data_IF_537683926383
#
_entry.id   IF_537683926383
#
_cell.length_a   1.000
_cell.length_b   1.000
_cell.length_c   1.000
_cell.angle_alpha   90.00
_cell.angle_beta   90.00
_cell.angle_gamma   90.00
#
_symmetry.space_group_name_H-M   'P 1'
#
loop_
_entity.id
_entity.type
_entity.pdbx_description
1 polymer ?
#
# COMPACT_ATOMS: atom_id res chain seq x y z
N UNK A 1 -33.30 -28.55 -39.52
CA UNK A 1 -32.65 -27.41 -38.95
C UNK A 1 -32.26 -27.61 -37.68
N UNK A 2 -31.72 -28.07 -36.91
CA UNK A 2 -31.56 -28.01 -35.25
C UNK A 2 -31.37 -26.58 -35.01
N UNK A 3 -32.27 -26.47 -33.91
CA UNK A 3 -32.51 -24.91 -32.93
C UNK A 3 -30.80 -25.08 -32.42
N UNK A 4 -30.08 -24.24 -32.41
CA UNK A 4 -28.52 -24.44 -31.38
C UNK A 4 -29.31 -23.57 -30.28
N UNK A 5 -29.66 -24.37 -29.36
CA UNK A 5 -30.28 -22.98 -27.96
C UNK A 5 -28.77 -23.16 -27.35
N UNK A 6 -28.61 -21.51 -27.30
CA UNK A 6 -27.82 -20.50 -26.85
C UNK A 6 -27.95 -20.72 -25.46
N UNK A 7 -27.73 -21.65 -24.75
CA UNK A 7 -27.86 -21.60 -23.13
C UNK A 7 -26.90 -20.59 -22.25
N UNK A 8 -28.04 -19.50 -22.03
CA UNK A 8 -27.34 -18.64 -21.48
C UNK A 8 -26.62 -18.24 -20.56
N UNK A 9 -25.49 -17.84 -20.75
CA UNK A 9 -23.77 -18.06 -20.21
C UNK A 9 -23.31 -17.61 -18.48
N UNK A 10 -23.92 -18.99 -17.59
CA UNK A 10 -23.48 -18.60 -16.68
C UNK A 10 -21.88 -18.69 -16.29
N UNK A 11 -21.48 -18.79 -17.21
CA UNK A 11 -19.89 -18.73 -16.72
C UNK A 11 -19.52 -16.95 -16.68
N UNK A 12 -19.81 -16.05 -17.08
CA UNK A 12 -19.66 -14.81 -16.55
C UNK A 12 -20.04 -14.02 -15.51
N UNK A 13 -21.12 -14.73 -14.82
CA UNK A 13 -21.56 -14.39 -13.53
C UNK A 13 -20.18 -14.40 -12.36
N UNK A 14 -19.53 -16.06 -12.46
CA UNK A 14 -18.60 -16.56 -11.89
C UNK A 14 -17.59 -15.50 -11.91
N UNK A 15 -17.16 -15.17 -13.33
CA UNK A 15 -15.55 -14.60 -13.38
C UNK A 15 -15.81 -13.32 -12.86
N UNK A 16 -17.21 -12.40 -13.52
CA UNK A 16 -16.98 -11.24 -12.75
C UNK A 16 -16.99 -11.00 -11.10
N UNK A 17 -17.84 -12.14 -10.36
CA UNK A 17 -18.07 -11.95 -9.22
C UNK A 17 -16.17 -12.42 -8.75
N UNK A 18 -15.45 -13.44 -9.17
CA UNK A 18 -14.40 -13.57 -9.05
C UNK A 18 -13.51 -12.52 -9.04
N UNK A 19 -13.27 -11.53 -9.83
CA UNK A 19 -12.60 -10.68 -10.44
C UNK A 19 -12.78 -9.21 -9.46
N UNK A 20 -14.17 -9.12 -9.07
CA UNK A 20 -14.72 -7.94 -8.19
C UNK A 20 -14.38 -8.32 -6.76
N UNK A 21 -14.36 -9.46 -6.20
CA UNK A 21 -13.90 -9.93 -4.91
C UNK A 21 -12.86 -10.37 -4.65
N UNK A 22 -11.68 -10.09 -5.70
CA UNK A 22 -10.27 -10.61 -5.57
C UNK A 22 -10.00 -8.39 -5.68
N UNK A 23 -10.39 -7.81 -5.78
CA UNK A 23 -10.48 -6.49 -6.11
C UNK A 23 -10.39 -5.92 -4.76
N UNK A 24 -11.81 -6.31 -3.84
CA UNK A 24 -11.87 -5.53 -3.33
C UNK A 24 -10.73 -6.66 -1.64
N UNK A 25 -10.40 -7.65 -1.80
CA UNK A 25 -9.28 -7.92 -1.03
C UNK A 25 -8.00 -7.48 -0.98
N UNK A 26 -7.71 -6.90 -2.75
CA UNK A 26 -6.31 -6.56 -2.47
C UNK A 26 -6.81 -4.85 -1.65
N UNK A 27 -8.10 -4.09 -2.33
CA UNK A 27 -8.35 -3.21 -2.20
C UNK A 27 -7.98 -2.64 -0.37
N UNK A 28 -9.28 -3.54 0.87
CA UNK A 28 -8.80 -4.07 1.63
C UNK A 28 -7.14 -4.12 2.27
N UNK A 29 -6.05 -4.83 1.86
CA UNK A 29 -5.36 -5.39 2.01
C UNK A 29 -4.25 -3.63 2.05
N UNK A 30 -4.64 -3.58 1.24
CA UNK A 30 -3.50 -1.91 0.68
C UNK A 30 -3.98 -1.21 1.74
N UNK A 31 -5.25 -0.96 1.89
CA UNK A 31 -6.27 0.19 2.56
C UNK A 31 -5.36 0.26 3.75
N UNK A 32 -5.70 -0.99 4.62
CA UNK A 32 -5.46 -1.08 6.11
C UNK A 32 -3.65 -0.76 6.02
N UNK A 33 -2.80 -1.17 5.23
CA UNK A 33 -1.15 -1.26 5.35
C UNK A 33 -1.28 0.62 5.12
N UNK A 34 -1.48 1.37 3.87
CA UNK A 34 -1.57 2.76 3.55
C UNK A 34 -2.28 3.79 4.44
N UNK A 35 -3.08 3.57 4.84
CA UNK A 35 -3.68 4.59 5.71
C UNK A 35 -3.17 4.98 7.08
N UNK A 36 -2.89 4.07 7.77
CA UNK A 36 -2.44 4.28 9.34
C UNK A 36 -1.08 4.24 9.07
N UNK A 37 -0.34 4.32 8.06
CA UNK A 37 1.39 4.30 7.74
C UNK A 37 1.45 6.11 7.46
N UNK A 38 0.26 6.34 6.65
CA UNK A 38 -0.30 7.79 6.25
C UNK A 38 0.15 8.72 6.90
N UNK A 39 -1.18 8.37 7.86
CA UNK A 39 -1.44 9.41 9.06
C UNK A 39 -0.06 9.40 10.15
N UNK A 40 0.57 8.48 10.28
CA UNK A 40 1.97 8.35 10.60
C UNK A 40 3.09 9.75 10.33
N UNK A 41 2.82 9.34 8.94
CA UNK A 41 4.05 10.00 8.09
C UNK A 41 3.42 11.34 7.89
N UNK A 42 2.43 12.04 7.69
CA UNK A 42 2.11 13.43 7.27
C UNK A 42 0.54 13.31 8.09
N UNK A 43 0.77 14.62 8.58
CA UNK A 43 -0.75 15.73 9.16
C UNK A 43 -1.74 15.50 8.11
N UNK A 44 -1.21 15.48 6.78
CA UNK A 44 -2.31 16.42 5.67
C UNK A 44 -3.74 14.71 5.29
N UNK A 45 -4.87 15.30 5.37
CA UNK A 45 -5.41 14.52 5.39
C UNK A 45 -5.53 14.15 3.70
N UNK A 46 -5.36 14.98 3.07
CA UNK A 46 -5.41 14.91 1.29
C UNK A 46 -4.10 14.24 0.99
N UNK A 47 -3.12 14.33 1.51
CA UNK A 47 -1.86 13.37 0.76
C UNK A 47 -1.96 12.20 1.41
N UNK A 48 -3.26 11.59 2.83
CA UNK A 48 -2.90 10.27 2.68
C UNK A 48 -4.47 9.80 1.99
N UNK A 49 -5.35 10.04 1.95
CA UNK A 49 -6.02 10.00 0.40
C UNK A 49 -5.67 9.59 -0.31
N UNK A 50 -4.79 10.87 -0.88
CA UNK A 50 -4.19 10.67 -2.56
C UNK A 50 -3.34 9.16 -2.75
N UNK A 51 -2.36 8.69 -1.37
CA UNK A 51 -1.69 7.59 -0.98
C UNK A 51 -2.10 6.28 -1.44
N UNK A 52 -3.60 6.28 -0.70
CA UNK A 52 -4.43 5.23 -0.19
C UNK A 52 -5.05 4.93 -1.51
N UNK A 53 -5.61 5.71 -2.27
CA UNK A 53 -5.85 5.86 -3.52
C UNK A 53 -5.41 5.80 -4.78
N UNK A 54 -4.18 6.08 -4.89
CA UNK A 54 -2.92 5.25 -5.89
C UNK A 54 -2.31 4.24 -6.05
N UNK A 55 -2.05 3.77 -4.26
CA UNK A 55 -1.88 2.31 -3.96
C UNK A 55 -3.22 1.54 -3.96
N UNK A 56 -4.12 1.35 -3.44
CA UNK A 56 -5.61 0.91 -3.98
C UNK A 56 -5.24 0.60 -5.72
N UNK A 57 -5.39 1.88 -6.62
CA UNK A 57 -5.71 1.10 -7.59
C UNK A 57 -4.60 0.57 -8.51
N UNK A 58 -3.04 0.32 -8.31
CA UNK A 58 -2.27 0.00 -8.51
C UNK A 58 -1.78 -1.10 -7.89
N UNK A 59 -2.31 -1.28 -7.44
CA UNK A 59 -2.01 -2.64 -6.31
C UNK A 59 -3.34 -3.65 -6.98
N UNK A 60 -4.78 -3.27 -7.21
CA UNK A 60 -5.64 -3.87 -7.55
C UNK A 60 -5.11 -4.25 -9.47
N UNK A 61 -4.76 -3.45 -10.08
CA UNK A 61 -4.26 -3.12 -11.31
C UNK A 61 -3.61 -4.16 -11.57
N UNK A 62 -2.58 -4.63 -11.09
CA UNK A 62 -1.61 -5.64 -11.10
C UNK A 62 -1.97 -6.65 -11.05
N UNK A 63 -2.59 -6.59 -9.62
CA UNK A 63 -3.37 -8.00 -9.31
C UNK A 63 -3.61 -9.01 -9.99
N UNK A 64 -4.96 -8.03 -10.49
CA UNK A 64 -5.96 -8.91 -12.06
C UNK A 64 -4.62 -9.31 -12.94
N UNK A 65 -3.70 -8.37 -13.14
CA UNK A 65 -2.81 -8.89 -14.23
C UNK A 65 -1.82 -9.75 -14.09
N UNK A 66 -1.54 -10.33 -13.01
CA UNK A 66 -0.55 -11.46 -12.88
C UNK A 66 -1.30 -13.15 -12.44
N UNK A 67 -2.25 -12.69 -12.60
CA UNK A 67 -3.39 -13.58 -12.96
C UNK A 67 -3.00 -14.72 -11.43
N UNK A 68 -3.81 -15.69 -11.11
CA UNK A 68 -4.54 -16.15 -9.73
C UNK A 68 -3.28 -16.71 -8.69
N UNK A 69 -1.88 -17.28 -9.29
CA UNK A 69 -0.79 -17.82 -8.28
C UNK A 69 0.04 -16.19 -8.16
N UNK A 70 -0.63 -15.40 -6.89
CA UNK A 70 0.84 -14.52 -6.56
C UNK A 70 0.12 -13.62 -6.76
N UNK A 71 -0.65 -13.31 -7.65
CA UNK A 71 -1.11 -11.80 -7.86
C UNK A 71 -1.80 -11.14 -7.04
N UNK A 72 -2.32 -11.83 -5.93
CA UNK A 72 -2.97 -10.72 -5.05
C UNK A 72 -1.80 -10.50 -3.69
N UNK A 73 -1.32 -11.31 -3.12
CA UNK A 73 0.33 -10.84 -3.03
C UNK A 73 0.95 -9.64 -3.26
N UNK A 74 1.60 -9.76 -4.23
CA UNK A 74 1.97 -9.07 -4.96
C UNK A 74 1.23 -7.49 -5.30
N UNK A 75 -0.16 -7.76 -5.47
CA UNK A 75 -1.34 -6.55 -5.40
C UNK A 75 -1.01 -5.57 -4.53
N UNK A 76 -1.07 -6.58 -3.21
CA UNK A 76 -1.17 -5.84 -2.02
C UNK A 76 -0.02 -5.11 -1.77
N UNK A 77 1.28 -5.83 -1.92
CA UNK A 77 2.67 -5.44 -1.92
C UNK A 77 3.47 -4.61 -2.12
N UNK A 78 2.88 -4.23 -3.50
CA UNK A 78 2.83 -2.70 -4.69
C UNK A 78 2.27 -1.81 -4.06
N UNK A 79 1.25 -2.32 -4.08
CA UNK A 79 0.06 -1.10 -3.61
C UNK A 79 0.54 0.24 -2.39
N UNK A 80 0.80 -1.15 -1.56
CA UNK A 80 1.20 -0.80 -0.03
C UNK A 80 2.50 0.31 -0.25
N UNK A 81 3.50 -0.34 -0.82
CA UNK A 81 5.10 0.43 -1.08
C UNK A 81 4.60 1.51 -2.00
N UNK A 82 3.82 1.63 -3.15
CA UNK A 82 3.43 2.99 -3.80
C UNK A 82 2.82 3.80 -2.97
N UNK A 83 1.57 3.03 -2.32
CA UNK A 83 1.45 4.32 -1.44
C UNK A 83 2.06 5.04 -0.34
N UNK A 84 2.36 4.17 0.63
CA UNK A 84 2.90 4.73 1.48
C UNK A 84 4.77 5.38 1.06
N UNK A 85 4.86 5.02 -0.08
CA UNK A 85 5.85 6.40 -1.00
C UNK A 85 5.70 7.52 -1.40
N UNK A 86 4.13 7.66 -1.95
CA UNK A 86 3.09 8.52 -2.59
C UNK A 86 2.97 9.53 -1.03
N UNK A 87 2.78 9.00 0.10
CA UNK A 87 2.00 9.20 1.57
C UNK A 87 3.52 9.96 1.96
N UNK A 88 4.54 9.86 1.99
CA UNK A 88 5.98 10.43 2.21
C UNK A 88 6.43 11.62 1.42
N UNK A 89 6.53 11.46 0.18
CA UNK A 89 6.91 12.06 -0.89
C UNK A 89 6.10 13.41 -0.83
N UNK A 90 4.11 13.28 -0.22
CA UNK A 90 3.51 14.07 -0.43
C UNK A 90 3.85 14.98 1.36
N UNK A 91 4.33 14.17 1.99
CA UNK A 91 4.38 14.98 3.59
C UNK A 91 5.80 15.90 3.34
N UNK A 92 6.81 15.54 2.72
CA UNK A 92 8.10 16.17 2.41
C UNK A 92 8.16 17.47 1.47
N UNK A 93 6.62 17.26 1.23
CA UNK A 93 6.60 18.80 -0.05
C UNK A 93 5.92 20.03 0.31
N UNK A 94 6.56 21.19 0.02
CA UNK A 94 5.27 22.19 0.84
C UNK A 94 4.12 22.65 -0.14
N UNK A 95 2.95 22.75 0.54
CA UNK A 95 1.97 22.87 -0.12
C UNK A 95 1.80 23.21 -1.61
N UNK A 96 0.95 22.83 -2.52
CA UNK A 96 0.94 23.40 -3.71
C UNK A 96 1.91 23.28 -5.00
N UNK A 97 3.07 22.51 -4.49
CA UNK A 97 3.72 22.16 -5.80
C UNK A 97 3.92 20.64 -5.47
N UNK A 98 3.39 20.20 -4.56
CA UNK A 98 3.62 18.64 -4.41
C UNK A 98 3.32 17.28 -5.09
N UNK A 99 2.58 17.77 -6.61
CA UNK A 99 1.64 16.69 -7.01
C UNK A 99 2.75 16.37 -8.28
N UNK A 100 3.01 17.49 -8.76
CA UNK A 100 4.45 17.31 -9.84
C UNK A 100 5.52 16.38 -9.39
N UNK A 101 6.31 16.48 -8.49
CA UNK A 101 6.79 16.27 -7.37
C UNK A 101 6.65 14.83 -7.11
N UNK A 102 5.52 14.24 -6.72
CA UNK A 102 5.18 12.98 -6.83
C UNK A 102 4.33 11.96 -7.59
N UNK A 103 3.74 13.01 -8.63
CA UNK A 103 3.45 11.89 -9.69
C UNK A 103 5.07 11.64 -10.44
N UNK A 104 5.75 12.50 -10.97
CA UNK A 104 7.13 12.43 -11.99
C UNK A 104 8.02 11.45 -11.56
N UNK A 105 7.93 10.91 -9.60
CA UNK A 105 9.03 9.93 -9.62
C UNK A 105 8.06 8.64 -9.35
N UNK A 106 6.86 8.86 -8.96
CA UNK A 106 5.92 7.59 -8.40
C UNK A 106 5.28 6.50 -9.52
N UNK A 107 5.36 7.16 -10.53
CA UNK A 107 4.91 6.08 -12.25
C UNK A 107 6.28 5.86 -12.17
N UNK A 108 7.43 6.06 -12.65
CA UNK A 108 8.89 5.46 -13.15
C UNK A 108 9.38 4.35 -11.77
N UNK A 109 9.03 5.09 -10.46
CA UNK A 109 9.01 3.81 -9.33
C UNK A 109 7.91 2.90 -9.38
N UNK A 110 7.04 2.48 -9.87
CA UNK A 110 5.66 1.62 -9.89
C UNK A 110 6.35 0.93 -10.99
N UNK A 111 6.58 1.37 -12.10
CA UNK A 111 7.10 0.70 -13.36
C UNK A 111 8.75 0.21 -12.97
N UNK A 112 9.57 0.52 -12.38
CA UNK A 112 10.46 0.05 -11.92
C UNK A 112 10.92 -1.62 -10.83
N UNK A 113 9.27 -1.40 -10.01
CA UNK A 113 9.04 -2.19 -8.92
C UNK A 113 8.69 -3.46 -9.86
N UNK A 114 7.66 -3.15 -10.90
CA UNK A 114 6.90 -4.19 -11.79
C UNK A 114 7.98 -4.91 -12.67
N UNK A 115 9.08 -4.04 -12.83
CA UNK A 115 10.03 -4.95 -13.75
C UNK A 115 10.74 -5.69 -12.77
N UNK A 116 11.24 -5.19 -11.40
CA UNK A 116 12.30 -5.97 -10.63
C UNK A 116 11.50 -7.38 -10.40
N UNK A 117 10.16 -7.39 -10.09
CA UNK A 117 9.43 -8.16 -9.05
C UNK A 117 8.69 -9.19 -10.64
N UNK A 118 9.87 -8.97 -11.81
CA UNK A 118 9.12 -10.20 -12.57
C UNK A 118 7.21 -9.98 -13.17
N UNK A 119 7.21 -8.97 -12.94
CA UNK A 119 5.58 -8.89 -13.11
C UNK A 119 5.15 -7.90 -14.63
N UNK A 120 6.19 -6.84 -14.94
CA UNK A 120 5.66 -7.10 -16.21
C UNK A 120 6.99 -7.41 -17.04
N UNK A 121 6.95 -7.69 -18.31
CA UNK A 121 7.77 -7.98 -19.46
C UNK A 121 8.29 -6.45 -19.82
N UNK A 122 9.36 -5.86 -19.36
CA UNK A 122 9.52 -4.76 -20.39
C UNK A 122 10.71 -4.80 -21.14
N UNK A 123 10.70 -5.71 -22.71
CA UNK A 123 11.62 -6.37 -22.87
C UNK A 123 12.31 -5.01 -23.88
N UNK A 124 11.59 -3.34 -24.28
CA UNK A 124 11.69 -2.68 -24.92
C UNK A 124 11.07 -1.69 -24.76
N UNK A 125 11.12 -0.29 -25.81
CA UNK A 125 10.06 0.41 -25.24
C UNK A 125 8.68 0.20 -25.51
N UNK A 126 8.20 -0.11 -26.62
CA UNK A 126 6.39 -0.87 -26.81
C UNK A 126 6.20 -1.33 -25.80
N UNK A 127 7.15 -2.26 -24.43
CA UNK A 127 6.42 -3.02 -23.50
C UNK A 127 6.71 -1.97 -22.35
N UNK A 128 7.38 -1.09 -22.62
CA UNK A 128 7.41 0.23 -21.37
C UNK A 128 6.49 1.32 -21.48
N UNK A 129 6.04 1.33 -23.34
CA UNK A 129 4.83 2.16 -23.19
C UNK A 129 3.45 1.53 -22.50
N UNK A 130 3.25 0.43 -22.92
CA UNK A 130 1.92 -0.16 -22.34
C UNK A 130 1.74 -0.25 -21.09
N UNK A 131 3.34 -0.82 -20.38
CA UNK A 131 2.88 -0.31 -18.97
C UNK A 131 3.04 1.05 -18.24
N UNK A 132 3.62 1.76 -19.16
CA UNK A 132 3.69 3.13 -18.27
C UNK A 132 2.03 3.50 -18.26
N UNK A 133 1.70 3.50 -19.52
CA UNK A 133 -0.05 3.98 -19.73
C UNK A 133 -0.73 3.01 -19.03
N UNK A 134 -0.38 2.16 -18.87
CA UNK A 134 -1.53 1.26 -17.73
C UNK A 134 -1.36 1.35 -16.41
N UNK A 135 0.02 1.91 -15.91
CA UNK A 135 0.25 2.45 -14.47
C UNK A 135 -0.46 3.77 -14.16
N UNK A 136 0.41 4.60 -15.29
CA UNK A 136 -0.40 6.08 -15.52
C UNK A 136 -2.35 6.43 -15.14
N UNK A 137 -2.91 5.31 -16.21
CA UNK A 137 -4.37 5.29 -16.08
C UNK A 137 -4.53 4.69 -14.75
N UNK A 138 -4.06 3.50 -13.84
CA UNK A 138 -4.22 3.14 -12.88
C UNK A 138 -4.35 4.20 -11.28
N UNK A 139 -2.96 5.21 -11.84
CA UNK A 139 -2.86 5.96 -10.52
C UNK A 139 -3.42 7.03 -10.69
N UNK A 140 -3.99 8.09 -12.51
CA UNK A 140 -5.14 9.17 -12.24
C UNK A 140 -6.46 8.60 -11.50
N UNK A 141 -6.54 7.21 -12.13
CA UNK A 141 -7.65 6.86 -11.30
C UNK A 141 -8.05 6.71 -9.52
N UNK A 142 -6.96 6.11 -9.20
CA UNK A 142 -6.66 6.15 -7.54
C UNK A 142 -6.50 7.86 -7.12
N UNK A 143 -6.24 8.82 -8.32
CA UNK A 143 -6.06 9.95 -7.21
C UNK A 143 -7.35 10.90 -7.66
N UNK A 144 -8.43 9.93 -8.50
CA UNK A 144 -9.86 11.02 -8.86
C UNK A 144 -10.15 10.98 -6.97
N UNK A 145 -10.19 10.47 -6.35
CA UNK A 145 -11.10 10.79 -4.80
C UNK A 145 -10.42 12.51 -4.14
N UNK A 146 -8.79 12.82 -4.39
CA UNK A 146 -8.73 14.00 -4.24
C UNK A 146 -9.19 15.24 -4.58
N UNK A 147 -9.61 16.61 -4.30
CA UNK A 147 -10.67 17.65 -4.85
C UNK A 147 -9.50 18.14 -6.41
N UNK A 148 -8.55 17.44 -6.76
CA UNK A 148 -7.96 18.01 -8.19
C UNK A 148 -8.16 16.82 -9.02
N UNK A 149 -9.36 16.82 -9.63
CA UNK A 149 -9.75 15.59 -10.69
C UNK A 149 -9.25 15.29 -11.67
N UNK A 150 -8.94 16.36 -12.31
CA UNK A 150 -8.46 16.59 -14.01
C UNK A 150 -7.16 16.37 -13.53
N UNK A 151 -6.28 17.82 -13.28
CA UNK A 151 -4.49 17.45 -13.13
C UNK A 151 -3.93 16.50 -13.14
N UNK A 152 -5.10 15.45 -11.72
CA UNK A 152 -4.21 14.49 -11.83
C UNK A 152 -3.53 13.63 -13.05
N UNK A 153 -4.92 13.12 -13.44
CA UNK A 153 -4.67 12.36 -14.54
C UNK A 153 -4.25 12.44 -15.61
N UNK A 154 -4.20 14.15 -15.97
CA UNK A 154 -3.67 15.01 -17.12
C UNK A 154 -1.76 14.49 -16.59
N UNK A 155 -1.99 14.79 -15.62
CA UNK A 155 -0.19 15.40 -15.62
C UNK A 155 0.68 13.97 -15.35
N UNK A 156 -0.25 12.25 -14.70
CA UNK A 156 0.07 10.87 -14.82
C UNK A 156 0.52 10.35 -15.98
N UNK A 157 -0.45 10.84 -16.94
CA UNK A 157 -0.55 11.00 -18.56
C UNK A 157 0.73 11.76 -19.24
N UNK A 158 1.32 12.52 -18.97
CA UNK A 158 2.55 13.65 -18.98
C UNK A 158 3.19 12.82 -19.26
N UNK A 159 3.57 12.76 -17.81
CA UNK A 159 4.67 11.82 -17.48
C UNK A 159 5.29 10.32 -18.06
N UNK A 160 4.27 10.06 -19.03
CA UNK A 160 4.07 8.41 -19.92
C UNK A 160 5.66 8.86 -20.68
N UNK A 161 6.03 10.02 -21.74
CA UNK A 161 6.65 9.82 -22.40
C UNK A 161 7.99 9.82 -21.66
N UNK A 162 8.65 10.39 -20.79
CA UNK A 162 9.49 10.13 -19.63
C UNK A 162 10.16 9.07 -19.46
N UNK A 163 8.55 8.30 -18.61
CA UNK A 163 8.60 6.81 -17.59
C UNK A 163 9.18 5.69 -19.00
N UNK A 164 8.54 5.73 -20.07
CA UNK A 164 8.97 4.98 -21.26
C UNK A 164 10.45 5.21 -21.96
N UNK A 165 10.89 6.41 -21.70
CA UNK A 165 12.09 6.68 -22.45
C UNK A 165 13.39 6.04 -21.13
N UNK A 166 13.07 6.68 -20.02
CA UNK A 166 14.03 5.56 -18.57
C UNK A 166 13.60 4.06 -18.87
N UNK A 167 12.76 3.95 -18.24
CA UNK A 167 12.28 2.30 -18.37
C UNK A 167 12.68 1.61 -19.71
N UNK A 168 12.87 2.44 -20.85
CA UNK A 168 13.00 1.47 -22.47
C UNK A 168 14.18 1.65 -22.05
N UNK A 169 15.34 2.37 -22.14
CA UNK A 169 16.25 2.70 -21.96
C UNK A 169 16.92 1.78 -20.68
N UNK A 170 16.79 1.69 -19.69
CA UNK A 170 17.56 0.55 -18.49
C UNK A 170 17.15 -0.74 -18.73
N UNK A 171 15.53 -0.93 -19.21
CA UNK A 171 15.20 -2.12 -19.24
C UNK A 171 15.99 -3.40 -20.60
N UNK A 172 16.78 -2.74 -21.50
CA UNK A 172 17.13 -3.51 -22.30
C UNK A 172 18.50 -4.56 -21.71
N UNK A 173 18.30 -5.77 -21.59
CA UNK A 173 18.86 -7.26 -21.42
C UNK A 173 20.01 -7.01 -22.69
N UNK A 174 21.10 -7.58 -22.35
CA UNK A 174 22.46 -7.91 -23.10
C UNK A 174 22.36 -8.33 -24.08
N UNK A 175 21.56 -8.64 -24.40
CA UNK A 175 21.39 -9.96 -25.61
C UNK A 175 20.53 -9.18 -26.99
N UNK A 176 20.14 -7.98 -27.13
CA UNK A 176 19.66 -7.20 -27.79
C UNK A 176 19.31 -6.26 -28.24
N UNK A 177 21.08 -5.65 -28.37
CA UNK A 177 21.20 -4.31 -28.07
C UNK A 177 21.44 -3.95 -29.93
N UNK A 178 21.02 -4.24 -30.64
CA UNK A 178 20.16 -3.99 -32.17
C UNK A 178 18.92 -2.99 -31.89
N UNK A 179 17.91 -3.19 -31.69
CA UNK A 179 16.76 -2.46 -31.20
C UNK A 179 16.87 -1.16 -30.10
N UNK A 180 18.21 -1.02 -29.72
CA UNK A 180 18.27 -0.16 -28.62
C UNK A 180 17.98 1.63 -29.21
N UNK A 181 17.41 2.22 -30.34
CA UNK A 181 17.30 3.63 -30.89
C UNK A 181 16.22 3.56 -30.34
N UNK A 182 16.10 4.88 -29.90
CA UNK A 182 14.18 5.65 -28.80
C UNK A 182 13.73 5.78 -30.31
N UNK A 183 12.47 5.71 -30.07
CA UNK A 183 11.66 5.76 -31.29
C UNK A 183 11.50 7.55 -31.66
N UNK A 184 11.52 7.94 -32.73
CA UNK A 184 12.02 9.56 -32.57
C UNK A 184 10.72 10.49 -32.02
N UNK A 185 9.55 10.13 -32.37
CA UNK A 185 8.44 10.37 -31.57
C UNK A 185 8.40 10.12 -30.12
N UNK A 186 9.19 9.54 -29.20
CA UNK A 186 9.34 9.49 -27.67
C UNK A 186 10.56 10.56 -27.60
N UNK A 187 11.68 10.73 -28.37
CA UNK A 187 12.70 11.89 -28.03
C UNK A 187 12.02 13.44 -27.92
N UNK A 188 11.05 13.48 -29.61
CA UNK A 188 9.81 14.41 -29.69
C UNK A 188 9.08 14.98 -28.52
N UNK A 189 8.49 14.23 -28.05
CA UNK A 189 7.48 13.96 -26.62
C UNK A 189 8.00 14.42 -25.65
N UNK A 190 9.44 13.57 -25.22
CA UNK A 190 10.07 14.13 -23.78
C UNK A 190 10.44 15.39 -24.28
N UNK A 191 11.12 15.96 -25.36
CA UNK A 191 11.45 17.24 -25.54
C UNK A 191 10.28 18.09 -25.12
N UNK A 192 9.85 18.00 -25.69
CA UNK A 192 7.84 18.77 -25.50
C UNK A 192 7.30 19.03 -24.36
N UNK A 193 7.65 18.08 -23.76
CA UNK A 193 7.53 17.75 -22.20
C UNK A 193 8.20 19.10 -21.35
N UNK A 194 9.59 18.88 -21.74
CA UNK A 194 10.55 19.22 -21.24
C UNK A 194 10.38 21.07 -21.27
N UNK A 195 9.81 21.45 -22.89
CA UNK A 195 9.92 23.42 -23.32
C UNK A 195 8.85 23.42 -22.41
N UNK A 196 7.14 22.36 -21.96
CA UNK A 196 5.97 23.06 -21.49
C UNK A 196 6.52 22.95 -20.28
N UNK A 197 7.32 22.25 -19.52
CA UNK A 197 7.83 22.42 -18.10
C UNK A 197 8.53 23.75 -18.09
N UNK A 198 9.77 24.45 -18.44
CA UNK A 198 10.60 25.16 -18.89
C UNK A 198 9.45 26.41 -18.98
N UNK A 199 8.49 26.58 -20.21
CA UNK A 199 7.46 27.38 -20.21
C UNK A 199 6.64 28.21 -18.53
N UNK A 200 6.21 26.80 -17.91
CA UNK A 200 5.40 26.80 -16.96
C UNK A 200 6.81 27.80 -15.91
N UNK A 201 7.44 27.32 -15.90
CA UNK A 201 8.90 27.97 -14.98
C UNK A 201 9.06 29.09 -14.78
N UNK A 202 8.81 30.27 -16.32
CA UNK A 202 9.32 30.95 -16.74
C UNK A 202 8.38 31.57 -16.38
N UNK A 203 6.80 31.55 -16.44
CA UNK A 203 5.66 32.31 -16.16
C UNK A 203 5.59 32.36 -14.88
N UNK A 204 6.33 31.18 -13.96
CA UNK A 204 5.59 31.54 -12.11
C UNK A 204 6.95 32.78 -12.26
N UNK A 205 7.90 32.72 -13.04
CA UNK A 205 9.25 33.72 -12.49
C UNK A 205 10.47 32.84 -12.10
N UNK A 206 10.56 31.95 -12.44
CA UNK A 206 11.79 31.18 -12.32
C UNK A 206 12.99 31.59 -13.06
N UNK A 207 13.67 31.52 -12.89
CA UNK A 207 15.38 32.08 -12.89
C UNK A 207 15.31 31.27 -14.44
N UNK A 208 15.90 31.66 -15.70
CA UNK A 208 16.23 30.88 -16.90
C UNK A 208 17.37 29.58 -16.54
N UNK A 209 18.19 30.11 -15.56
CA UNK A 209 19.13 28.87 -14.96
C UNK A 209 18.77 28.14 -14.36
N UNK A 210 17.74 28.44 -13.53
CA UNK A 210 17.28 27.53 -12.48
C UNK A 210 16.67 26.48 -13.01
N UNK A 211 15.59 26.80 -13.58
CA UNK A 211 14.84 26.09 -15.02
C UNK A 211 15.32 25.25 -16.33
N UNK A 212 16.49 25.69 -16.75
CA UNK A 212 17.63 24.73 -17.31
C UNK A 212 18.46 23.78 -16.57
N UNK A 213 18.49 23.86 -15.44
CA UNK A 213 18.90 22.75 -14.37
C UNK A 213 17.71 22.02 -14.08
N UNK A 214 17.24 22.73 -13.44
CA UNK A 214 16.10 21.72 -12.78
C UNK A 214 15.01 20.37 -13.77
N UNK A 215 14.69 21.05 -14.71
CA UNK A 215 13.78 20.46 -15.45
C UNK A 215 14.55 19.12 -15.91
N UNK A 216 15.83 19.09 -16.65
CA UNK A 216 15.63 17.80 -16.87
C UNK A 216 16.34 16.81 -15.69
N UNK A 217 16.56 17.38 -14.53
CA UNK A 217 17.18 16.79 -13.22
C UNK A 217 15.80 16.00 -12.90
N UNK A 218 14.54 16.81 -12.84
CA UNK A 218 12.85 16.77 -12.21
C UNK A 218 12.63 15.63 -13.37
N UNK A 219 12.71 15.65 -14.99
CA UNK A 219 12.33 15.15 -15.90
C UNK A 219 13.22 13.57 -16.08
N UNK A 220 14.43 13.80 -15.75
CA UNK A 220 15.30 12.76 -16.86
C UNK A 220 15.90 11.70 -15.55
N UNK A 221 16.79 12.66 -14.23
CA UNK A 221 17.56 12.28 -13.46
C UNK A 221 16.60 11.66 -12.16
N UNK A 222 15.55 12.04 -12.02
CA UNK A 222 14.79 11.86 -10.64
C UNK A 222 14.04 10.67 -10.73
N UNK A 223 13.17 10.34 -12.13
CA UNK A 223 12.52 9.48 -12.87
C UNK A 223 13.56 8.25 -12.96
N UNK A 224 14.73 8.39 -13.48
CA UNK A 224 15.39 7.54 -13.84
C UNK A 224 16.49 6.87 -12.57
N UNK A 225 16.08 7.47 -11.60
CA UNK A 225 16.98 7.24 -10.15
C UNK A 225 15.88 6.19 -9.28
N UNK A 226 14.30 6.98 -9.76
CA UNK A 226 13.56 6.44 -9.08
C UNK A 226 12.82 4.99 -9.35
N UNK A 227 12.78 4.61 -10.80
CA UNK A 227 13.07 3.57 -11.86
C UNK A 227 14.04 2.48 -11.34
N UNK A 228 15.50 3.10 -11.30
CA UNK A 228 16.30 2.29 -11.08
C UNK A 228 16.47 1.83 -9.24
N UNK A 229 15.97 2.33 -8.36
CA UNK A 229 16.47 2.44 -7.23
C UNK A 229 15.25 1.24 -6.66
N UNK A 230 13.51 1.14 -7.26
CA UNK A 230 12.09 0.53 -7.32
C UNK A 230 12.75 -0.79 -8.35
N UNK A 231 13.74 -0.94 -9.09
CA UNK A 231 14.04 -2.12 -9.95
C UNK A 231 14.98 -2.94 -9.23
N UNK A 232 15.84 -2.05 -8.20
CA UNK A 232 16.97 -2.90 -7.60
C UNK A 232 16.23 -3.80 -6.24
N UNK A 233 15.51 -2.49 -5.53
CA UNK A 233 14.46 -3.07 -4.02
C UNK A 233 14.02 -4.26 -4.86
N UNK A 234 13.32 -4.22 -5.73
CA UNK A 234 12.26 -5.61 -6.41
C UNK A 234 12.97 -6.66 -6.73
N UNK A 235 14.29 -6.03 -7.20
CA UNK A 235 15.09 -7.61 -7.53
C UNK A 235 15.72 -8.24 -6.30
N UNK A 236 15.89 -7.17 -4.87
CA UNK A 236 16.53 -7.78 -3.73
C UNK A 236 15.88 -8.14 -2.75
N UNK A 237 14.37 -7.41 -2.94
CA UNK A 237 13.54 -8.44 -2.22
C UNK A 237 12.71 -9.62 -2.57
N UNK A 238 13.07 -9.30 -4.30
CA UNK A 238 12.49 -11.18 -5.01
C UNK A 238 13.02 -12.27 -3.96
N UNK A 239 14.04 -12.74 -4.07
CA UNK A 239 14.85 -13.60 -3.24
C UNK A 239 14.30 -13.87 -1.51
N UNK A 240 13.95 -12.95 -1.05
CA UNK A 240 13.71 -13.15 0.65
C UNK A 240 12.03 -13.14 0.38
N UNK A 241 11.45 -12.49 -0.22
CA UNK A 241 10.18 -12.56 -0.59
C UNK A 241 9.37 -13.61 -0.95
N UNK A 242 10.53 -15.00 -1.66
CA UNK A 242 10.00 -16.73 -1.53
C UNK A 242 10.12 -17.09 -0.36
N UNK A 243 11.20 -16.81 0.58
CA UNK A 243 11.54 -17.15 2.01
C UNK A 243 9.98 -16.74 2.51
N UNK A 244 9.38 -15.48 2.75
CA UNK A 244 8.45 -14.76 3.29
C UNK A 244 6.82 -15.38 2.72
N UNK A 245 7.43 -16.32 1.33
CA UNK A 245 5.94 -17.10 0.60
C UNK A 245 5.64 -18.37 1.31
N UNK A 246 6.36 -18.99 1.16
CA UNK A 246 6.92 -20.39 1.89
C UNK A 246 6.55 -19.87 3.47
N UNK A 247 6.84 -18.90 4.30
CA UNK A 247 6.48 -18.75 5.61
C UNK A 247 4.89 -18.54 5.09
N UNK A 248 4.10 -17.46 4.66
CA UNK A 248 2.78 -17.36 3.76
C UNK A 248 1.75 -18.46 4.48
N UNK A 249 2.54 -19.59 4.10
CA UNK A 249 1.85 -20.58 4.06
C UNK A 249 1.83 -21.57 5.44
N UNK A 250 2.52 -20.65 6.34
CA UNK A 250 2.65 -21.24 8.06
C UNK A 250 2.02 -20.00 8.53
N UNK A 251 1.80 -19.07 8.26
CA UNK A 251 1.09 -17.43 8.38
C UNK A 251 -0.41 -18.06 8.47
N UNK A 252 -0.37 -18.31 7.13
CA UNK A 252 -1.80 -17.98 6.77
C UNK A 252 -2.94 -19.82 7.75
N UNK A 253 -2.18 -20.67 8.07
CA UNK A 253 -2.52 -21.28 9.01
C UNK A 253 -2.78 -20.95 10.46
N UNK A 254 -1.62 -19.94 10.69
CA UNK A 254 -1.67 -18.73 11.77
C UNK A 254 -2.54 -17.88 12.00
N UNK A 255 -2.72 -17.33 10.79
CA UNK A 255 -3.73 -15.85 10.87
C UNK A 255 -5.30 -16.04 11.44
N UNK A 256 -5.51 -17.16 11.78
CA UNK A 256 -7.27 -17.58 12.24
C UNK A 256 -6.95 -17.48 13.92
N UNK A 257 -6.23 -18.08 14.48
CA UNK A 257 -5.54 -17.67 15.47
C UNK A 257 -5.13 -16.20 15.85
N UNK A 258 -4.17 -15.75 15.26
CA UNK A 258 -3.54 -14.71 15.18
C UNK A 258 -5.44 -13.18 14.91
N UNK A 259 -5.83 -14.06 14.49
CA UNK A 259 -7.17 -12.83 14.06
C UNK A 259 -8.61 -12.79 15.23
N UNK A 260 -8.56 -13.86 15.37
CA UNK A 260 -9.02 -14.52 16.73
C UNK A 260 -8.16 -13.64 18.33
N UNK A 261 -7.10 -13.73 18.15
CA UNK A 261 -6.64 -12.85 19.28
C UNK A 261 -6.95 -11.36 19.27
N UNK A 262 -6.88 -10.83 18.03
CA UNK A 262 -6.72 -9.50 17.76
C UNK A 262 -7.96 -9.21 17.84
N UNK A 263 -9.44 -9.72 17.44
CA UNK A 263 -9.99 -9.29 17.49
C UNK A 263 -11.32 -9.23 19.36
N UNK A 264 -10.19 -10.39 19.72
CA UNK A 264 -10.72 -10.39 21.00
C UNK A 264 -10.34 -9.30 21.82
N UNK A 265 -9.14 -9.04 21.77
CA UNK A 265 -8.33 -7.65 21.63
C UNK A 265 -8.89 -6.48 21.70
N UNK A 266 -9.03 -6.31 20.67
CA UNK A 266 -9.81 -5.06 20.06
C UNK A 266 -11.05 -5.01 20.95
N UNK A 267 -12.07 -6.19 21.46
CA UNK A 267 -13.56 -6.30 21.90
C UNK A 267 -13.04 -5.71 23.06
N UNK A 268 -12.26 -6.21 23.73
CA UNK A 268 -12.33 -5.49 25.43
C UNK A 268 -11.58 -4.34 24.59
N UNK A 269 -10.34 -4.46 24.35
CA UNK A 269 -10.54 -2.36 24.14
C UNK A 269 -11.79 -1.68 24.23
N UNK A 270 -12.54 -2.01 23.21
CA UNK A 270 -13.64 -1.09 23.04
C UNK A 270 -15.26 -0.89 23.82
N UNK A 271 -15.03 -2.13 24.87
CA UNK A 271 -15.55 -2.29 25.84
C UNK A 271 -15.77 -1.21 26.70
N UNK A 272 -14.18 -2.06 26.81
CA UNK A 272 -13.86 -1.17 28.32
C UNK A 272 -13.50 0.58 28.08
N UNK A 273 -13.17 0.79 26.59
CA UNK A 273 -13.45 2.54 26.54
C UNK A 273 -14.60 2.82 26.87
N UNK A 274 -15.66 2.29 26.50
CA UNK A 274 -17.01 2.23 26.94
C UNK A 274 -17.26 2.51 28.15
N UNK A 275 -16.63 1.91 28.79
CA UNK A 275 -17.28 1.40 30.17
C UNK A 275 -16.22 2.49 30.86
N UNK A 276 -15.03 2.99 31.02
CA UNK A 276 -14.25 3.85 31.08
C UNK A 276 -15.20 5.55 31.15
N UNK A 277 -15.35 5.98 29.55
CA UNK A 277 -16.14 7.05 28.81
C UNK A 277 -17.71 6.93 30.13
N UNK A 278 -18.22 5.63 30.11
CA UNK A 278 -19.50 5.73 31.15
C UNK A 278 -19.48 6.02 31.97
N UNK A 279 -18.31 5.76 32.80
CA UNK A 279 -18.22 5.85 34.19
C UNK A 279 -18.18 7.29 34.74
N UNK A 280 -16.88 8.03 34.21
CA UNK A 280 -16.63 9.51 34.03
C UNK A 280 -17.47 10.41 33.57
N UNK A 281 -18.51 10.01 32.17
CA UNK A 281 -20.00 10.47 32.09
C UNK A 281 -21.22 10.67 33.88
N UNK A 282 -21.16 9.75 33.88
CA UNK A 282 -21.69 9.46 35.52
C UNK A 282 -21.27 9.42 36.76
N UNK A 283 -19.82 9.58 36.80
CA UNK A 283 -19.31 10.28 37.91
C UNK A 283 -18.08 10.87 37.60
N UNK A 284 -18.63 12.93 37.62
CA UNK A 284 -17.38 13.05 36.93
C UNK A 284 -16.23 13.31 37.58
N UNK A 285 -14.80 13.46 37.53
CA UNK A 285 -13.67 13.61 38.28
C UNK A 285 -13.32 12.18 38.63
N UNK A 286 -13.85 10.72 38.47
CA UNK A 286 -13.67 9.50 38.34
C UNK A 286 -11.83 9.54 37.80
N UNK A 287 -12.02 9.85 36.81
CA UNK A 287 -10.25 9.91 35.71
C UNK A 287 -9.93 11.53 35.91
N UNK A 288 -8.35 11.65 36.14
CA UNK A 288 -7.77 12.53 36.08
C UNK A 288 -7.20 13.17 34.36
N UNK A 289 -7.33 14.18 34.53
CA UNK A 289 -7.18 14.30 32.48
C UNK A 289 -8.53 14.17 31.50
N UNK A 290 -9.72 13.64 32.08
CA UNK A 290 -10.60 13.32 31.07
C UNK A 290 -11.96 14.29 30.54
N UNK A 291 -11.23 15.14 31.08
CA UNK A 291 -12.24 16.71 31.06
C UNK A 291 -12.70 16.96 30.20
N UNK A 292 -12.14 16.73 28.95
CA UNK A 292 -12.03 16.45 27.31
C UNK A 292 -12.34 15.72 26.36
N UNK A 293 -12.43 14.32 27.13
CA UNK A 293 -11.38 13.11 26.44
C UNK A 293 -12.42 12.69 25.29
N UNK A 294 -12.04 12.52 24.25
CA UNK A 294 -12.79 11.93 23.14
C UNK A 294 -12.43 10.60 23.19
N UNK A 295 -13.71 10.16 22.06
CA UNK A 295 -13.68 8.33 22.00
C UNK A 295 -12.18 7.98 21.49
N UNK A 296 -11.78 8.77 21.09
CA UNK A 296 -10.71 8.27 20.57
C UNK A 296 -9.23 8.21 21.88
N UNK A 297 -9.39 9.62 22.80
CA UNK A 297 -8.30 8.78 23.85
C UNK A 297 -8.59 7.90 25.07
N UNK A 298 -10.07 7.68 24.95
CA UNK A 298 -11.00 6.60 25.84
C UNK A 298 -10.20 4.79 24.96
N UNK A 299 -10.41 4.87 23.86
CA UNK A 299 -9.62 3.89 22.78
C UNK A 299 -8.39 3.74 23.28
N UNK A 300 -7.51 4.88 23.68
CA UNK A 300 -6.12 4.91 23.37
C UNK A 300 -6.02 4.18 24.60
N UNK A 301 -6.38 5.07 26.14
CA UNK A 301 -6.37 4.71 27.30
C UNK A 301 -6.55 3.29 27.80
N UNK A 302 -8.05 2.37 27.21
CA UNK A 302 -7.70 1.39 27.38
C UNK A 302 -6.87 0.29 26.37
N UNK A 303 -6.29 1.33 25.49
CA UNK A 303 -5.60 -0.03 24.90
C UNK A 303 -3.79 -0.20 25.69
N UNK A 304 -3.71 1.54 26.07
CA UNK A 304 -2.15 1.61 26.81
C UNK A 304 -2.36 0.42 27.87
N UNK A 305 -3.47 0.59 28.84
CA UNK A 305 -3.44 0.05 30.00
C UNK A 305 -3.86 -1.30 29.85
N UNK A 306 -4.83 -2.09 28.52
CA UNK A 306 -4.34 -2.85 28.90
C UNK A 306 -3.42 -4.28 28.08
N UNK A 307 -2.19 -3.40 27.86
CA UNK A 307 -0.78 -3.67 27.83
C UNK A 307 -0.06 -3.63 29.26
N UNK A 308 -0.51 -3.38 30.42
CA UNK A 308 -0.08 -3.06 31.50
C UNK A 308 0.62 -1.28 31.37
N UNK A 309 0.90 -0.77 30.30
CA UNK A 309 1.37 0.75 29.90
C UNK A 309 0.52 1.71 30.22
N UNK A 310 1.44 2.66 30.79
CA UNK A 310 0.80 4.05 31.96
C UNK A 310 0.58 5.29 30.46
N UNK A 311 -0.63 5.43 30.35
CA UNK A 311 -1.24 6.15 29.42
C UNK A 311 -1.11 7.72 30.17
N UNK A 312 -0.16 8.84 29.88
CA UNK A 312 -0.43 10.19 30.51
C UNK A 312 -1.27 10.80 30.42
N UNK A 313 -2.40 10.37 29.37
CA UNK A 313 -3.21 11.80 29.23
C UNK A 313 -4.46 11.37 30.68
N UNK A 314 -4.89 10.53 30.59
CA UNK A 314 -5.97 10.00 31.22
C UNK A 314 -5.33 8.78 32.41
N UNK A 315 -5.96 9.30 33.92
CA UNK A 315 -5.42 8.52 35.14
C UNK A 315 -6.50 8.21 35.93
N UNK A 316 -7.10 6.83 36.24
CA UNK A 316 -8.12 6.32 37.21
C UNK A 316 -7.73 7.18 38.82
N UNK A 317 -8.62 7.85 39.02
CA UNK A 317 -8.33 8.54 40.23
C UNK A 317 -9.82 7.80 41.53
N UNK A 318 -11.09 7.57 41.01
CA UNK A 318 -11.82 6.82 41.76
C UNK A 318 -11.79 4.95 41.97
N UNK A 319 -12.33 4.46 43.36
CA UNK A 319 -12.02 3.43 43.35
C UNK A 319 -12.62 2.55 42.50
N UNK A 320 -13.94 3.31 41.92
CA UNK A 320 -14.85 2.31 40.56
C UNK A 320 -13.84 2.38 39.35
N UNK A 321 -13.40 3.50 38.93
CA UNK A 321 -12.32 3.52 38.08
C UNK A 321 -11.33 2.07 38.16
N UNK A 322 -10.85 2.47 39.24
CA UNK A 322 -9.36 1.47 39.61
C UNK A 322 -10.10 0.13 39.70
N UNK A 323 -11.12 -0.18 40.28
CA UNK A 323 -11.90 -1.83 39.59
C UNK A 323 -11.97 -2.22 38.13
N UNK A 324 -12.18 -1.02 37.96
CA UNK A 324 -12.96 -1.19 36.03
C UNK A 324 -11.29 -1.41 35.74
N UNK A 325 -10.45 -0.92 35.55
CA UNK A 325 -9.30 -0.91 35.28
C UNK A 325 -8.52 -2.49 35.45
N UNK A 326 -8.48 -2.59 37.02
CA UNK A 326 -8.08 -3.78 37.79
C UNK A 326 -8.74 -5.67 36.57
N UNK A 327 -9.97 -5.12 36.76
CA UNK A 327 -11.18 -6.18 36.04
C UNK A 327 -10.90 -6.32 34.54
N UNK A 328 -10.41 -5.02 33.85
CA UNK A 328 -10.11 -5.19 32.26
C UNK A 328 -8.38 -5.68 32.59
N UNK A 329 -7.48 -5.47 33.62
CA UNK A 329 -6.31 -6.59 33.26
C UNK A 329 -6.22 -7.59 33.34
N UNK A 330 -7.28 -8.47 34.54
CA UNK A 330 -7.47 -9.50 34.91
C UNK A 330 -7.92 -10.28 33.50
N UNK A 331 -9.17 -9.81 32.53
CA UNK A 331 -9.68 -10.59 31.67
C UNK A 331 -8.44 -10.43 30.39
N UNK A 332 -7.61 -9.61 30.26
CA UNK A 332 -6.88 -8.69 28.99
C UNK A 332 -5.74 -9.95 29.34
N UNK A 333 -5.44 -10.33 30.59
CA UNK A 333 -3.95 -11.35 30.87
C UNK A 333 -4.70 -13.18 30.81
N UNK A 334 -6.43 -13.10 30.80
CA UNK A 334 -6.76 -14.42 31.10
C UNK A 334 -7.24 -14.57 29.24
N UNK A 335 -7.67 -13.95 28.92
CA UNK A 335 -7.81 -13.82 27.34
C UNK A 335 -6.53 -14.34 26.15
N UNK A 336 -5.40 -13.18 26.67
CA UNK A 336 -4.17 -13.70 25.97
C UNK A 336 -3.27 -15.36 26.77
N UNK A 337 -3.72 -15.77 27.94
CA UNK A 337 -3.52 -17.17 27.75
C UNK A 337 -4.46 -18.49 27.76
N UNK A 338 -5.97 -18.04 27.39
CA UNK A 338 -6.73 -19.06 26.55
C UNK A 338 -6.38 -18.57 25.27
N UNK A 339 -5.53 -17.54 24.17
CA UNK A 339 -5.42 -17.72 23.12
C UNK A 339 -4.27 -18.76 23.24
N UNK A 340 -2.91 -18.34 24.22
CA UNK A 340 -1.39 -18.77 23.93
C UNK A 340 -2.08 -20.12 23.97
N UNK A 341 -2.59 -20.93 24.79
CA UNK A 341 -2.96 -22.44 24.80
C UNK A 341 -3.75 -23.40 23.61
N UNK A 342 -4.88 -21.53 23.25
CA UNK A 342 -5.30 -22.41 22.02
C UNK A 342 -4.31 -22.35 20.68
N UNK A 343 -3.10 -21.22 20.74
CA UNK A 343 -2.53 -21.74 19.64
C UNK A 343 -1.39 -22.65 19.98
N UNK A 344 -0.49 -23.03 21.13
CA UNK A 344 -0.10 -23.88 20.81
C UNK A 344 -0.40 -25.28 21.00
N UNK A 345 -1.84 -25.46 20.69
CA UNK A 345 -2.39 -26.83 21.18
C UNK A 345 -2.80 -26.97 19.33
N UNK A 346 -2.89 -26.05 18.81
CA UNK A 346 -3.52 -26.00 16.74
C UNK A 346 -2.10 -26.05 16.26
N UNK A 347 -0.51 -25.12 16.38
CA UNK A 347 0.04 -25.34 16.09
C UNK A 347 1.09 -26.62 15.49
N UNK A 348 0.78 -26.74 16.94
CA UNK A 348 2.27 -28.30 17.18
C UNK A 348 2.00 -29.32 16.39
N UNK A 349 0.89 -30.10 15.87
CA UNK A 349 0.25 -30.78 14.85
C UNK A 349 0.50 -30.38 13.40
N UNK A 350 0.17 -29.44 13.33
CA UNK A 350 0.68 -29.08 11.80
C UNK A 350 1.63 -28.57 11.72
N UNK A 351 2.85 -28.17 12.91
CA UNK A 351 4.31 -28.12 12.12
C UNK A 351 4.92 -29.43 12.36
N UNK A 352 4.16 -30.16 13.08
CA UNK A 352 4.45 -31.53 12.94
C UNK A 352 4.19 -32.21 11.48
N UNK A 353 3.24 -32.14 10.94
CA UNK A 353 3.13 -32.48 9.37
C UNK A 353 3.98 -31.86 8.60
N UNK A 354 4.09 -30.53 8.43
CA UNK A 354 4.79 -30.02 7.35
C UNK A 354 6.71 -30.39 7.72
N UNK A 355 6.54 -31.07 8.81
CA UNK A 355 8.50 -31.13 9.04
C UNK A 355 8.42 -32.63 8.38
N UNK A 356 7.86 -33.65 8.50
CA UNK A 356 7.64 -34.48 7.94
C UNK A 356 7.36 -34.64 6.35
N UNK A 357 7.03 -33.78 5.66
CA UNK A 357 6.56 -33.72 4.61
C UNK A 357 7.49 -33.07 3.88
N UNK A 358 8.74 -32.18 4.45
CA UNK A 358 9.69 -31.65 3.90
C UNK A 358 11.35 -32.81 4.15
N UNK A 359 10.63 -33.53 5.02
CA UNK A 359 11.48 -34.88 4.96
C UNK A 359 11.67 -36.16 4.18
N UNK A 360 10.74 -35.92 3.66
CA UNK A 360 10.26 -37.16 2.81
C UNK A 360 10.56 -36.47 1.16
N UNK A 361 10.35 -35.06 1.10
CA UNK A 361 10.77 -34.48 -0.27
C UNK A 361 12.41 -34.48 -0.52
N UNK A 362 13.32 -34.01 0.77
CA UNK A 362 14.68 -34.19 0.99
C UNK A 362 15.32 -35.94 0.38
N UNK A 363 14.36 -36.77 0.47
CA UNK A 363 14.76 -38.20 0.38
C UNK A 363 14.78 -38.73 -1.17
N UNK A 364 14.39 -37.92 -2.13
CA UNK A 364 13.83 -37.99 -3.33
C UNK A 364 14.58 -37.35 -4.13
#
# INVERSE_FOLDING_TARGET
MPLIQLEPDRSWSSAVRHVVWRSVQVAAGTLVVVVPFGYAITPVHDSVMMAAGAGFAVGVGLSLRMGDRGGRAAGVLIGSVVGIVIAFLAGLLPQGLGFLFVIGPSLPFTVGLCDGLGAARTRGYRDAAVESLTVAALLGLGLFPAPVRWGAMVMALACVPTTVLVAGFFSHDRHGRRYVRPPLLLIVAVLAEMGAAAGIGMLEGTNLETTLVMMPTMLLVVPGAAFLSARAAAAWLRPRLRVYLQLADYLRVMWIPIGGFTAGYLAIILVFAGFCGMLERFGPGSFAGAANAGIGDWIAFSFFSALAQDYTGITPVSAAAGMLVGARLVISVGWALVVFAAVMSAIQPQLERIARRNASTDAD
#
